data_IF_366551024903
#
_entry.id   IF_366551024903
#
_cell.length_a   1.000
_cell.length_b   1.000
_cell.length_c   1.000
_cell.angle_alpha   90.00
_cell.angle_beta   90.00
_cell.angle_gamma   90.00
#
_symmetry.space_group_name_H-M   'P 1'
#
loop_
_entity.id
_entity.type
_entity.pdbx_description
1 polymer ?
#
# COMPACT_ATOMS: atom_id res chain seq x y z
N UNK A 1 10.58 32.00 4.51
CA UNK A 1 9.85 30.22 5.37
C UNK A 1 8.53 30.48 4.91
N UNK A 2 8.09 29.47 4.10
CA UNK A 2 6.76 28.69 4.21
C UNK A 2 6.64 28.19 5.89
N UNK A 3 5.48 28.70 6.48
CA UNK A 3 5.25 27.91 7.70
C UNK A 3 4.56 26.83 7.39
N UNK A 4 5.06 25.48 6.17
CA UNK A 4 4.32 24.17 6.23
C UNK A 4 4.41 23.53 7.31
N UNK A 5 3.16 23.49 7.98
CA UNK A 5 3.31 22.77 9.09
C UNK A 5 3.00 21.54 8.65
N UNK A 6 3.31 20.20 9.93
CA UNK A 6 3.74 18.98 9.38
C UNK A 6 2.55 18.00 8.82
N UNK A 7 2.87 17.22 7.74
CA UNK A 7 1.65 16.57 6.73
C UNK A 7 2.20 15.04 7.53
N UNK A 8 0.58 14.34 7.56
CA UNK A 8 0.42 12.88 7.68
C UNK A 8 1.32 12.18 6.72
N UNK A 9 1.97 10.93 6.84
CA UNK A 9 2.98 10.90 5.58
C UNK A 9 2.33 9.18 4.95
N UNK A 10 2.46 9.04 3.85
CA UNK A 10 1.89 7.52 2.92
C UNK A 10 3.09 7.36 2.74
N UNK A 11 3.27 6.10 2.94
CA UNK A 11 3.88 5.59 2.01
C UNK A 11 3.45 4.63 0.87
N UNK A 12 4.20 4.75 -0.08
CA UNK A 12 3.46 4.22 -1.18
C UNK A 12 4.26 2.72 -2.10
N UNK A 13 3.81 1.49 -1.51
CA UNK A 13 4.55 0.45 -2.43
C UNK A 13 3.98 0.02 -3.87
N UNK A 14 5.09 -0.10 -4.81
CA UNK A 14 4.92 -0.53 -5.66
C UNK A 14 4.62 -2.07 -6.30
N UNK A 15 4.36 -2.26 -7.03
CA UNK A 15 4.06 -3.68 -7.63
C UNK A 15 5.67 -4.22 -8.04
N UNK A 16 5.69 -5.72 -8.78
CA UNK A 16 6.87 -6.50 -8.59
C UNK A 16 7.74 -6.37 -9.57
N UNK A 17 7.69 -5.08 -9.68
CA UNK A 17 8.66 -4.70 -11.00
C UNK A 17 9.02 -3.34 -10.91
N UNK A 18 9.34 -2.92 -9.07
CA UNK A 18 10.09 -1.56 -9.13
C UNK A 18 9.69 -0.68 -9.08
N UNK A 19 9.65 0.87 -8.30
CA UNK A 19 9.20 2.13 -8.72
C UNK A 19 8.86 2.50 -9.99
N UNK A 20 7.39 1.85 -10.89
CA UNK A 20 7.40 2.58 -12.06
C UNK A 20 6.56 3.35 -11.95
N UNK A 21 6.93 3.96 -13.38
CA UNK A 21 6.02 5.80 -13.57
C UNK A 21 4.23 5.66 -12.60
N UNK A 22 3.28 4.31 -13.15
CA UNK A 22 2.34 4.73 -12.35
C UNK A 22 2.68 4.73 -10.94
N UNK A 23 3.39 3.69 -10.23
CA UNK A 23 3.01 3.95 -9.09
C UNK A 23 4.16 5.51 -8.43
N UNK A 24 4.90 6.11 -9.44
CA UNK A 24 5.58 7.66 -8.92
C UNK A 24 3.93 8.49 -9.02
N UNK A 25 3.54 8.11 -10.14
CA UNK A 25 1.99 9.24 -10.15
C UNK A 25 1.33 8.87 -9.23
N UNK A 26 1.31 7.90 -8.21
CA UNK A 26 -0.01 7.79 -7.26
C UNK A 26 0.93 8.45 -5.91
N UNK A 27 1.73 8.43 -5.89
CA UNK A 27 3.22 9.09 -4.83
C UNK A 27 2.02 10.50 -4.79
N UNK A 28 2.57 10.82 -6.26
CA UNK A 28 2.37 12.45 -6.79
C UNK A 28 0.78 12.60 -6.37
N UNK A 29 -0.26 12.40 -6.88
CA UNK A 29 -1.60 11.92 -6.51
C UNK A 29 -2.00 12.77 -4.84
N UNK A 30 -1.05 11.48 -4.41
CA UNK A 30 -1.48 11.62 -2.79
C UNK A 30 -1.18 13.07 -2.10
N UNK A 31 0.07 13.43 -2.74
CA UNK A 31 0.82 14.83 -2.15
C UNK A 31 0.27 15.68 -2.55
N UNK A 32 -0.96 15.66 -3.77
CA UNK A 32 -1.89 16.55 -4.27
C UNK A 32 -3.05 16.67 -3.00
N UNK A 33 -3.28 15.79 -2.37
CA UNK A 33 -4.20 15.80 -1.33
C UNK A 33 -3.56 15.88 0.12
N UNK A 34 -2.33 16.72 0.26
CA UNK A 34 -1.82 17.62 1.39
C UNK A 34 -1.15 15.95 2.26
N UNK A 35 -0.90 15.03 1.79
CA UNK A 35 0.06 14.15 2.60
C UNK A 35 1.83 14.21 1.98
N UNK A 36 2.31 13.83 3.00
CA UNK A 36 3.64 13.76 2.64
C UNK A 36 3.68 12.18 2.54
N UNK A 37 4.18 12.54 0.80
CA UNK A 37 4.28 11.10 0.35
C UNK A 37 5.71 10.69 0.06
N UNK A 38 5.97 9.01 0.79
CA UNK A 38 7.20 8.29 0.20
C UNK A 38 6.85 7.13 -0.68
N UNK A 39 7.46 6.88 -1.66
CA UNK A 39 7.90 5.88 -2.36
C UNK A 39 8.85 5.58 -2.96
N UNK A 40 9.28 3.88 -1.80
CA UNK A 40 10.56 3.55 -2.19
C UNK A 40 10.90 2.77 -2.92
N UNK A 41 11.78 3.02 -3.69
CA UNK A 41 12.36 1.97 -4.64
C UNK A 41 13.04 0.23 -4.22
N UNK A 42 12.47 -0.62 -4.14
CA UNK A 42 12.94 -1.63 -3.86
C UNK A 42 14.14 -2.11 -4.46
N UNK A 43 14.67 -1.27 -5.64
CA UNK A 43 15.00 -1.84 -6.63
C UNK A 43 16.67 -1.13 -6.21
N UNK A 44 16.18 0.10 -5.29
CA UNK A 44 17.53 0.90 -5.32
C UNK A 44 18.87 0.05 -5.20
N UNK A 45 19.08 -0.63 -4.65
CA UNK A 45 20.01 -1.74 -4.32
C UNK A 45 21.20 -1.83 -5.68
N UNK A 46 19.91 -2.61 -6.09
CA UNK A 46 20.58 -2.73 -7.89
C UNK A 46 20.35 -1.95 -8.99
N UNK A 47 20.25 -0.60 -8.35
CA UNK A 47 20.21 0.92 -9.73
C UNK A 47 19.32 0.82 -9.99
N UNK A 48 17.96 0.55 -9.38
CA UNK A 48 16.94 1.32 -9.27
C UNK A 48 15.77 0.39 -10.45
N UNK A 49 14.66 1.52 -10.51
CA UNK A 49 13.77 0.82 -11.61
C UNK A 49 14.18 1.23 -13.16
N UNK A 50 14.46 0.05 -13.74
CA UNK A 50 15.54 0.47 -14.85
C UNK A 50 14.69 1.03 -16.31
N UNK A 51 13.34 1.57 -15.96
CA UNK A 51 12.86 2.03 -17.43
C UNK A 51 11.90 1.36 -17.89
N UNK A 52 11.62 -0.32 -17.77
CA UNK A 52 11.07 -0.83 -18.54
C UNK A 52 10.94 -1.98 -17.56
N UNK A 53 9.34 -2.57 -17.14
CA UNK A 53 8.78 -3.59 -16.48
C UNK A 53 9.27 -4.64 -16.46
N UNK A 54 9.39 -5.48 -17.70
CA UNK A 54 9.99 -6.48 -17.83
C UNK A 54 11.61 -6.81 -16.79
N UNK A 55 12.01 -6.00 -17.47
CA UNK A 55 13.78 -5.77 -16.53
C UNK A 55 13.56 -5.84 -14.96
N UNK A 56 12.26 -4.72 -14.82
CA UNK A 56 12.34 -4.70 -13.59
C UNK A 56 11.81 -5.70 -12.55
N UNK A 57 11.00 -6.56 -13.29
CA UNK A 57 10.59 -7.45 -12.93
C UNK A 57 11.67 -9.17 -12.71
N UNK A 58 12.48 -8.67 -13.72
CA UNK A 58 13.62 -9.79 -13.58
C UNK A 58 14.13 -9.13 -12.23
N UNK A 59 14.76 -8.01 -12.18
CA UNK A 59 15.78 -7.84 -11.26
C UNK A 59 15.22 -8.01 -9.96
N UNK A 60 13.57 -7.68 -9.62
CA UNK A 60 12.78 -7.59 -8.71
C UNK A 60 13.10 -9.50 -7.88
N UNK A 61 12.66 -10.32 -9.20
CA UNK A 61 12.42 -11.40 -8.67
C UNK A 61 14.32 -12.06 -8.27
N UNK A 62 15.24 -11.70 -8.32
CA UNK A 62 16.77 -11.73 -8.17
C UNK A 62 16.90 -11.14 -6.93
N UNK A 63 16.18 -10.71 -6.46
CA UNK A 63 16.47 -9.91 -4.67
C UNK A 63 16.24 -10.65 -3.72
N UNK A 64 16.51 -10.57 -2.71
CA UNK A 64 16.27 -11.06 -1.07
C UNK A 64 14.63 -10.64 -0.82
N UNK A 65 14.11 -11.45 -1.12
CA UNK A 65 12.50 -10.87 -0.25
C UNK A 65 12.84 -10.27 1.16
N UNK A 66 13.54 -10.69 1.92
CA UNK A 66 13.55 -10.19 3.58
C UNK A 66 14.14 -8.82 3.27
N UNK A 67 15.13 -8.66 2.45
CA UNK A 67 15.66 -7.41 2.35
C UNK A 67 14.88 -6.46 1.84
N UNK A 68 14.05 -6.90 0.96
CA UNK A 68 13.23 -5.90 0.18
C UNK A 68 12.59 -5.64 1.09
N UNK A 69 12.05 -6.26 2.24
CA UNK A 69 10.74 -6.00 3.13
C UNK A 69 11.14 -4.84 3.93
N UNK A 70 12.54 -5.30 4.58
CA UNK A 70 13.40 -4.22 5.67
C UNK A 70 14.00 -2.99 5.16
N UNK A 71 13.85 -2.88 3.70
CA UNK A 71 14.20 -1.25 2.97
C UNK A 71 12.91 -0.60 3.50
N UNK A 72 11.62 -1.20 2.89
CA UNK A 72 10.18 -0.89 3.07
C UNK A 72 9.80 -0.49 4.53
N UNK A 73 10.53 -1.08 5.43
CA UNK A 73 10.22 -1.17 6.92
C UNK A 73 11.57 0.45 7.28
N UNK A 74 12.10 0.56 6.72
CA UNK A 74 13.57 1.49 6.89
C UNK A 74 13.12 2.69 6.06
N UNK A 75 12.49 2.56 4.99
CA UNK A 75 11.75 3.95 4.64
C UNK A 75 10.37 4.48 5.23
N UNK A 76 9.38 3.59 5.64
CA UNK A 76 8.32 3.89 6.67
C UNK A 76 8.75 4.42 7.89
N UNK A 77 9.83 3.89 8.65
CA UNK A 77 10.40 4.74 9.75
C UNK A 77 11.18 5.75 9.38
N UNK A 78 12.01 5.91 8.10
CA UNK A 78 12.68 7.36 8.20
C UNK A 78 11.13 8.29 7.36
N UNK A 79 10.28 8.60 7.37
CA UNK A 79 9.40 9.08 6.44
C UNK A 79 8.42 9.27 7.87
N UNK A 80 8.12 8.68 9.23
CA UNK A 80 7.31 8.92 10.48
C UNK A 80 8.52 9.93 11.43
N UNK A 81 9.44 9.93 11.07
CA UNK A 81 10.78 10.06 12.06
C UNK A 81 11.12 11.91 11.45
N UNK A 82 10.71 12.02 10.11
CA UNK A 82 11.22 14.06 9.48
C UNK A 82 10.46 14.70 10.40
N UNK A 83 11.14 15.56 11.11
CA UNK A 83 11.06 17.18 11.10
C UNK A 83 9.55 17.46 10.81
N UNK A 84 9.59 17.66 9.52
CA UNK A 84 8.14 17.82 8.69
C UNK A 84 6.99 17.03 8.73
N UNK A 85 7.05 15.72 9.00
CA UNK A 85 5.86 14.61 9.49
C UNK A 85 5.44 15.33 10.80
N UNK A 86 4.00 14.49 10.68
CA UNK A 86 3.59 15.01 12.08
C UNK A 86 3.43 13.81 12.99
N UNK A 87 4.39 12.40 12.17
CA UNK A 87 4.81 11.32 13.05
C UNK A 87 3.60 9.99 12.86
N UNK A 88 2.71 10.49 12.34
CA UNK A 88 1.07 9.36 12.14
C UNK A 88 1.70 9.09 10.22
N UNK A 89 1.50 7.69 10.41
CA UNK A 89 2.17 7.33 8.76
C UNK A 89 0.98 6.33 8.76
N UNK A 90 0.11 6.39 7.23
CA UNK A 90 -0.02 5.56 6.67
C UNK A 90 0.73 4.50 5.46
N UNK A 91 0.06 3.77 4.98
CA UNK A 91 0.75 2.84 4.14
C UNK A 91 -0.53 2.34 3.22
N UNK A 92 -0.01 2.32 1.40
CA UNK A 92 -0.70 1.75 0.54
C UNK A 92 0.31 0.80 -0.36
N UNK A 93 -0.29 0.39 -1.33
CA UNK A 93 0.34 -0.57 -2.09
C UNK A 93 -0.50 -1.34 -3.12
N UNK A 94 0.11 -2.34 -4.21
CA UNK A 94 -0.51 -2.75 -4.97
C UNK A 94 0.12 -4.12 -4.94
N UNK A 95 -0.26 -5.18 -5.37
CA UNK A 95 0.13 -6.55 -5.86
C UNK A 95 0.94 -6.77 -4.98
N UNK A 96 2.32 -6.97 -4.99
CA UNK A 96 3.17 -7.32 -3.70
C UNK A 96 2.76 -5.59 -3.02
N UNK A 97 2.74 -4.91 -3.16
CA UNK A 97 3.01 -3.72 -2.14
C UNK A 97 1.54 -3.79 -1.57
N UNK A 98 0.71 -4.02 -1.98
CA UNK A 98 -0.48 -4.85 -1.73
C UNK A 98 -0.48 -5.86 -0.56
N UNK A 99 0.18 -6.81 -0.02
CA UNK A 99 0.57 -7.48 0.60
C UNK A 99 1.88 -7.25 1.70
N UNK A 100 2.74 -6.54 1.39
CA UNK A 100 3.21 -5.82 1.82
C UNK A 100 2.66 -5.04 2.99
N UNK A 101 1.99 -4.24 2.32
CA UNK A 101 1.02 -2.96 3.29
C UNK A 101 0.62 -3.78 4.14
N UNK A 102 -0.32 -5.46 4.56
CA UNK A 102 -0.63 -5.99 5.48
C UNK A 102 0.41 -6.28 6.52
N UNK A 103 1.59 -6.84 5.46
CA UNK A 103 2.51 -7.25 6.71
C UNK A 103 3.11 -5.98 7.45
N UNK A 104 3.54 -5.07 6.80
CA UNK A 104 3.57 -3.36 7.24
C UNK A 104 2.94 -3.55 9.07
N UNK A 105 1.41 -3.58 8.42
CA UNK A 105 0.83 -3.64 9.59
C UNK A 105 0.38 -4.04 10.90
N UNK A 106 1.54 -5.56 10.72
CA UNK A 106 1.54 -6.54 11.61
C UNK A 106 3.49 -5.89 12.22
N UNK A 107 3.94 -5.61 11.57
CA UNK A 107 5.75 -5.37 11.86
C UNK A 107 5.61 -4.16 12.54
N UNK A 108 4.87 -3.02 12.27
CA UNK A 108 4.88 -1.85 12.45
C UNK A 108 3.93 -1.39 13.67
N UNK A 109 3.18 -2.15 13.97
CA UNK A 109 2.03 -2.03 14.97
C UNK A 109 1.49 -0.58 15.26
N UNK A 110 1.66 -0.42 16.48
CA UNK A 110 1.56 1.15 16.79
C UNK A 110 1.73 2.29 16.14
N UNK A 111 3.07 2.23 15.50
CA UNK A 111 4.11 3.06 14.72
C UNK A 111 2.89 3.17 13.01
N UNK A 112 2.16 2.70 12.91
CA UNK A 112 1.21 2.50 11.44
C UNK A 112 -0.08 2.85 12.08
N UNK A 113 -0.88 3.95 11.78
CA UNK A 113 -1.68 4.40 11.77
C UNK A 113 -3.39 3.33 10.52
N UNK A 114 -2.72 3.35 9.29
CA UNK A 114 -3.98 2.59 8.43
C UNK A 114 -3.42 2.31 7.44
N UNK A 115 -3.37 1.07 6.61
CA UNK A 115 -3.06 0.44 5.59
C UNK A 115 -4.00 0.05 4.82
N UNK A 116 -3.79 0.51 3.53
CA UNK A 116 -4.93 0.24 2.36
C UNK A 116 -4.03 -0.68 1.38
N UNK A 117 -3.75 -1.69 1.39
CA UNK A 117 -3.86 -2.67 0.52
C UNK A 117 -4.50 -2.95 -0.61
N UNK A 118 -3.96 -2.55 -2.48
CA UNK A 118 -4.69 -2.85 -3.23
C UNK A 118 -4.25 -4.24 -4.18
N UNK A 119 -5.27 -5.42 -4.28
CA UNK A 119 -5.27 -6.93 -4.68
C UNK A 119 -3.71 -7.34 -4.17
N UNK A 120 -3.28 -7.14 -2.52
CA UNK A 120 -2.26 -8.11 -2.10
C UNK A 120 -3.25 -9.17 -1.01
N UNK A 121 -2.35 -10.21 -1.02
CA UNK A 121 -2.67 -11.16 0.33
C UNK A 121 -2.52 -10.39 1.65
N UNK A 122 -3.59 -11.19 2.70
CA UNK A 122 -3.85 -10.22 3.44
C UNK A 122 -2.05 -10.85 4.94
N UNK A 123 -1.72 -10.63 6.06
CA UNK A 123 -1.07 -11.33 6.36
C UNK A 123 -0.96 -12.54 7.22
N UNK A 124 -0.60 -13.27 7.74
CA UNK A 124 -0.62 -14.55 8.29
C UNK A 124 -1.36 -14.63 9.28
N UNK A 125 -2.78 -15.58 9.43
CA UNK A 125 -3.96 -14.98 10.45
C UNK A 125 -3.22 -15.41 11.86
N UNK A 126 -2.42 -15.76 12.17
CA UNK A 126 -2.31 -16.26 13.62
C UNK A 126 -0.98 -14.52 14.14
N UNK A 127 -1.33 -14.19 13.29
CA UNK A 127 -0.57 -12.49 13.19
C UNK A 127 -1.17 -11.46 13.30
N UNK A 128 -2.50 -11.58 13.08
CA UNK A 128 -3.14 -10.29 12.80
C UNK A 128 -3.04 -9.66 14.53
N UNK A 129 -3.51 -10.33 15.17
CA UNK A 129 -3.54 -9.81 16.87
C UNK A 129 -2.54 -8.40 17.03
N UNK A 130 -1.59 -8.41 16.41
CA UNK A 130 -0.13 -7.66 15.88
C UNK A 130 -0.19 -5.90 15.85
N UNK A 131 -1.57 -6.59 14.80
CA UNK A 131 -2.24 -5.43 14.22
C UNK A 131 -2.87 -4.35 14.94
N UNK A 132 -2.21 -2.95 15.03
CA UNK A 132 -3.02 -1.64 15.43
C UNK A 132 -3.51 -0.46 14.25
N UNK A 133 -3.17 -0.69 13.27
CA UNK A 133 -3.48 0.06 12.18
C UNK A 133 -4.84 -0.20 11.75
N UNK A 134 -5.44 0.54 11.21
CA UNK A 134 -6.90 0.55 10.41
C UNK A 134 -6.76 -0.10 9.12
N UNK A 135 -7.43 -1.27 8.84
CA UNK A 135 -7.26 -2.01 7.33
C UNK A 135 -8.40 -1.63 6.56
N UNK A 136 -7.86 -1.30 5.04
CA UNK A 136 -8.69 -1.14 3.92
C UNK A 136 -8.29 -1.64 2.64
N UNK A 137 -8.99 -2.80 2.93
CA UNK A 137 -8.48 -3.99 1.26
C UNK A 137 -9.24 -3.44 0.23
N UNK A 138 -8.94 -3.60 -0.78
CA UNK A 138 -9.30 -3.08 -2.08
C UNK A 138 -9.07 -4.10 -3.09
N UNK A 139 -9.78 -5.26 -3.12
CA UNK A 139 -9.79 -6.40 -4.64
C UNK A 139 -10.81 -6.53 -5.51
N UNK A 140 -10.11 -6.52 -6.81
CA UNK A 140 -11.10 -6.91 -7.97
C UNK A 140 -11.75 -8.26 -7.95
N UNK A 141 -13.70 -7.68 -8.01
CA UNK A 141 -14.44 -9.38 -8.10
C UNK A 141 -13.98 -10.20 -8.74
N UNK A 142 -13.43 -9.97 -9.58
CA UNK A 142 -12.69 -11.14 -10.95
C UNK A 142 -11.57 -11.89 -10.32
N UNK A 143 -10.74 -11.33 -9.12
CA UNK A 143 -9.61 -11.98 -8.59
C UNK A 143 -9.96 -13.24 -7.24
N UNK A 144 -10.31 -14.32 -7.84
CA UNK A 144 -11.10 -15.29 -7.05
C UNK A 144 -9.72 -15.75 -6.61
N UNK A 145 -8.83 -15.77 -6.26
CA UNK A 145 -7.41 -15.92 -5.23
C UNK A 145 -8.22 -15.11 -4.06
N UNK A 146 -8.06 -13.76 -4.27
CA UNK A 146 -7.95 -12.64 -3.18
C UNK A 146 -9.65 -12.69 -2.57
N UNK A 147 -10.49 -12.60 -3.74
CA UNK A 147 -11.97 -13.00 -2.65
C UNK A 147 -12.32 -13.81 -2.23
N UNK A 148 -11.54 -15.18 -2.53
CA UNK A 148 -11.65 -16.00 -1.49
C UNK A 148 -11.24 -16.15 -0.41
N UNK A 149 -10.23 -15.83 -0.49
CA UNK A 149 -8.59 -14.99 1.08
C UNK A 149 -9.80 -14.08 2.13
N UNK A 150 -10.07 -13.40 1.54
CA UNK A 150 -10.87 -12.52 2.15
C UNK A 150 -11.58 -12.56 3.22
N UNK A 151 -13.03 -13.51 3.66
CA UNK A 151 -13.51 -13.94 4.80
C UNK A 151 -12.47 -14.40 5.68
N UNK A 152 -12.01 -14.74 5.62
CA UNK A 152 -11.18 -15.46 6.46
C UNK A 152 -10.18 -14.58 7.60
N UNK A 153 -9.48 -13.59 6.61
CA UNK A 153 -8.94 -12.85 6.76
C UNK A 153 -9.88 -11.50 7.65
N UNK A 154 -10.72 -11.01 6.93
CA UNK A 154 -11.58 -10.18 7.52
C UNK A 154 -11.98 -10.64 9.26
N UNK A 155 -12.26 -12.07 9.38
CA UNK A 155 -13.08 -12.96 10.57
C UNK A 155 -11.96 -12.50 11.91
N UNK A 156 -10.38 -12.76 11.01
CA UNK A 156 -9.40 -12.89 11.61
C UNK A 156 -9.04 -11.04 12.77
N UNK A 157 -9.37 -9.86 11.07
CA UNK A 157 -9.04 -9.02 11.87
C UNK A 157 -10.55 -8.21 12.50
N UNK A 158 -11.60 -8.65 12.63
CA UNK A 158 -12.45 -8.86 13.58
C UNK A 158 -12.31 -9.23 14.78
N UNK A 159 -12.04 -10.32 14.60
CA UNK A 159 -11.57 -10.87 16.09
C UNK A 159 -10.78 -10.61 16.79
N UNK A 160 -9.74 -9.95 16.48
CA UNK A 160 -8.57 -9.05 16.96
C UNK A 160 -9.04 -7.38 17.47
N UNK A 161 -10.02 -7.07 17.16
CA UNK A 161 -10.75 -5.81 17.35
C UNK A 161 -10.11 -5.02 16.46
N UNK A 162 -9.57 -5.15 15.18
CA UNK A 162 -8.95 -3.90 14.03
C UNK A 162 -10.46 -3.46 13.27
N UNK A 163 -10.01 -2.21 13.22
CA UNK A 163 -10.89 -1.23 12.60
C UNK A 163 -10.48 -1.81 11.07
N UNK A 164 -11.52 -2.37 10.03
CA UNK A 164 -11.33 -3.12 8.61
C UNK A 164 -12.26 -2.64 7.97
N UNK A 165 -12.53 -2.50 6.52
CA UNK A 165 -13.05 -2.74 5.44
C UNK A 165 -12.65 -3.37 4.43
N UNK A 166 -13.38 -4.16 3.77
CA UNK A 166 -13.31 -4.81 2.13
C UNK A 166 -13.96 -4.51 1.29
N UNK A 167 -13.66 -3.77 -0.07
CA UNK A 167 -14.16 -3.89 -0.93
C UNK A 167 -13.65 -4.53 -1.83
N UNK A 168 -14.71 -4.76 -2.64
CA UNK A 168 -14.92 -5.73 -3.84
C UNK A 168 -15.19 -5.59 -4.53
N UNK A 169 -14.82 -4.93 -5.99
CA UNK A 169 -14.73 -4.07 -7.26
C UNK A 169 -15.25 -5.03 -8.21
N UNK A 170 -16.56 -4.85 -8.74
CA UNK A 170 -17.24 -5.98 -9.25
C UNK A 170 -16.22 -5.50 -11.24
N UNK A 171 -16.90 -6.60 -11.58
CA UNK A 171 -15.98 -6.16 -12.44
C UNK A 171 -14.11 -5.98 -12.87
N UNK A 172 -13.85 -6.09 -12.05
CA UNK A 172 -12.41 -5.89 -11.81
C UNK A 172 -11.48 -6.77 -11.64
N UNK A 173 -10.56 -7.33 -12.54
CA UNK A 173 -9.61 -8.18 -12.70
C UNK A 173 -8.33 -7.54 -11.30
N UNK A 174 -7.43 -8.70 -11.19
CA UNK A 174 -6.01 -8.01 -10.31
C UNK A 174 -5.32 -7.05 -11.34
N UNK A 175 -4.66 -5.91 -10.88
CA UNK A 175 -4.86 -4.99 -11.10
C UNK A 175 -5.40 -4.04 -11.67
N UNK A 176 -6.68 -3.76 -11.45
CA UNK A 176 -7.79 -3.11 -11.75
C UNK A 176 -7.27 -1.31 -11.66
N UNK A 177 -6.67 -1.20 -10.60
CA UNK A 177 -6.54 0.84 -10.64
C UNK A 177 -5.02 0.55 -11.25
N UNK A 178 -4.57 0.22 -11.98
CA UNK A 178 -2.85 0.20 -12.70
C UNK A 178 -3.56 1.05 -14.05
N UNK A 179 -3.51 2.26 -14.78
CA UNK A 179 -4.23 3.05 -15.93
C UNK A 179 -2.75 2.43 -16.64
N UNK A 180 -1.54 2.58 -16.66
CA UNK A 180 -0.57 1.74 -17.58
C UNK A 180 -0.72 0.54 -18.17
N UNK A 181 -1.72 0.03 -17.69
CA UNK A 181 -2.42 -1.52 -18.07
C UNK A 181 -3.59 -1.76 -18.62
N UNK A 182 -4.18 -0.92 -19.59
CA UNK A 182 -5.45 -0.94 -20.40
C UNK A 182 -5.95 -1.90 -20.07
N UNK A 183 -5.32 -3.23 -20.51
CA UNK A 183 -6.27 -4.46 -20.94
C UNK A 183 -6.66 -4.79 -19.07
N UNK A 184 -6.43 -4.51 -17.98
CA UNK A 184 -7.18 -5.06 -16.64
C UNK A 184 -7.39 -3.63 -16.07
N UNK A 185 -7.08 -2.24 -16.27
CA UNK A 185 -7.04 -1.29 -15.71
C UNK A 185 -9.34 -0.85 -15.80
N UNK A 186 -9.97 -0.69 -14.66
CA UNK A 186 -11.07 -0.57 -14.78
C UNK A 186 -11.22 1.10 -14.14
N UNK A 187 -11.79 2.31 -15.08
CA UNK A 187 -11.11 3.91 -14.64
C UNK A 187 -12.49 3.98 -13.61
N UNK A 188 -13.76 3.23 -13.86
CA UNK A 188 -14.88 3.72 -12.72
C UNK A 188 -14.56 2.99 -11.16
N UNK A 189 -13.96 1.83 -11.31
CA UNK A 189 -13.82 1.13 -9.88
C UNK A 189 -12.60 1.59 -9.66
N UNK A 190 -11.82 2.20 -10.33
CA UNK A 190 -9.95 2.36 -9.75
C UNK A 190 -10.13 4.07 -9.35
N UNK A 191 -11.46 4.71 -9.59
CA UNK A 191 -12.12 5.89 -9.24
C UNK A 191 -12.67 5.72 -8.17
N UNK A 192 -13.77 4.67 -7.45
CA UNK A 192 -14.17 4.32 -6.46
C UNK A 192 -13.31 4.07 -5.43
N UNK A 193 -12.36 3.54 -5.62
CA UNK A 193 -11.23 2.96 -4.89
C UNK A 193 -10.07 3.89 -4.58
N UNK A 194 -9.97 5.31 -5.35
CA UNK A 194 -9.33 6.15 -5.03
C UNK A 194 -9.87 6.99 -3.95
N UNK A 195 -11.14 7.09 -4.08
CA UNK A 195 -12.14 7.90 -2.97
C UNK A 195 -12.29 7.61 -2.06
N UNK A 196 -12.31 6.26 -1.58
CA UNK A 196 -11.98 5.19 -0.55
C UNK A 196 -10.81 5.43 0.02
N UNK A 197 -9.92 5.23 -0.46
CA UNK A 197 -8.30 4.96 -0.14
C UNK A 197 -8.12 6.48 0.42
N UNK A 198 -8.60 7.68 -0.15
CA UNK A 198 -8.04 9.36 0.49
C UNK A 198 -8.69 9.29 1.46
N UNK A 199 -10.46 9.21 1.42
CA UNK A 199 -11.35 9.06 2.68
C UNK A 199 -10.02 8.39 4.04
N UNK A 200 -10.38 7.00 3.77
CA UNK A 200 -9.65 5.83 4.95
C UNK A 200 -8.35 6.86 5.33
N UNK A 201 -7.46 7.45 4.68
CA UNK A 201 -6.04 8.35 5.75
C UNK A 201 -6.57 9.35 6.05
N UNK A 202 -7.63 10.16 5.40
CA UNK A 202 -7.82 11.64 5.91
C UNK A 202 -8.69 10.99 7.24
N UNK A 203 -9.20 9.98 7.37
CA UNK A 203 -9.73 9.52 8.90
C UNK A 203 -8.82 9.44 9.75
N UNK A 204 -8.10 8.33 9.48
CA UNK A 204 -7.07 7.25 10.31
C UNK A 204 -5.84 8.10 10.42
N UNK A 205 -5.18 8.61 9.29
CA UNK A 205 -3.62 9.18 9.36
C UNK A 205 -4.13 10.41 9.80
N UNK A 206 -4.94 11.54 9.00
CA UNK A 206 -4.96 12.86 9.47
C UNK A 206 -5.41 13.28 10.54
N UNK A 207 -6.24 12.48 11.23
CA UNK A 207 -6.85 12.50 12.32
C UNK A 207 -8.55 13.61 12.85
#
# INVERSE_FOLDING_TARGET
SADSNPLPGIVVVHENRGLNPHTDDVARRLALQNFMTFAPDVLTSVGGYPGDDYQGGQLFSQMDAGKRFEDIVAAALWLKNRDDCTGKIGITGFCYGGSVSNQMAVRLGDDLAAAVPFYGGGAPLDQVGQISAAIQAQHGGLDARLVAAWPAYEEALNAAGVTNEGHIHANSVHGFFNDATPERYNEVEAGIAWEQMVGWFNTHVRG
#
